data_IF_540628344045
#
_entry.id   IF_540628344045
#
_cell.length_a   1.000
_cell.length_b   1.000
_cell.length_c   1.000
_cell.angle_alpha   90.00
_cell.angle_beta   90.00
_cell.angle_gamma   90.00
#
_symmetry.space_group_name_H-M   'P 1'
#
loop_
_entity.id
_entity.type
_entity.pdbx_description
1 polymer ?
#
# COMPACT_ATOMS: atom_id res chain seq x y z
N UNK A 1 13.38 -15.88 -29.16
CA UNK A 1 12.13 -15.58 -27.97
C UNK A 1 12.61 -16.31 -26.74
N UNK A 2 12.85 -17.43 -26.36
CA UNK A 2 13.30 -17.99 -24.80
C UNK A 2 14.21 -16.81 -23.93
N UNK A 3 14.97 -15.73 -24.33
CA UNK A 3 15.89 -15.35 -23.97
C UNK A 3 15.01 -13.82 -23.17
N UNK A 4 14.21 -13.42 -24.16
CA UNK A 4 13.15 -12.58 -23.85
C UNK A 4 12.24 -12.66 -22.64
N UNK A 5 11.79 -14.09 -23.00
CA UNK A 5 10.91 -14.80 -22.12
C UNK A 5 11.50 -15.17 -20.31
N UNK A 6 12.25 -15.95 -20.59
CA UNK A 6 13.40 -15.18 -19.13
C UNK A 6 14.00 -14.38 -18.54
N UNK A 7 13.71 -13.24 -19.31
CA UNK A 7 14.16 -11.94 -18.42
C UNK A 7 12.79 -11.24 -18.26
N UNK A 8 11.55 -11.50 -18.66
CA UNK A 8 10.29 -11.17 -18.10
C UNK A 8 10.47 -12.14 -16.51
N UNK A 9 10.65 -13.41 -16.66
CA UNK A 9 9.95 -14.12 -15.77
C UNK A 9 11.31 -13.66 -14.34
N UNK A 10 12.40 -13.74 -14.99
CA UNK A 10 13.17 -12.90 -13.63
C UNK A 10 12.67 -11.74 -13.39
N UNK A 11 12.14 -10.91 -13.92
CA UNK A 11 11.28 -9.37 -13.51
C UNK A 11 10.36 -9.80 -12.97
N UNK A 12 9.55 -10.70 -13.09
CA UNK A 12 8.19 -10.92 -12.56
C UNK A 12 8.54 -11.22 -11.14
N UNK A 13 9.29 -12.46 -10.72
CA UNK A 13 10.20 -12.64 -9.69
C UNK A 13 10.25 -11.56 -8.86
N UNK A 14 11.15 -10.79 -9.21
CA UNK A 14 11.50 -9.39 -8.88
C UNK A 14 10.89 -8.47 -8.31
N UNK A 15 9.84 -8.38 -9.49
CA UNK A 15 8.62 -7.50 -8.70
C UNK A 15 7.98 -7.98 -8.05
N UNK A 16 7.51 -9.45 -8.14
CA UNK A 16 6.87 -10.45 -6.69
C UNK A 16 7.21 -9.79 -5.72
N UNK A 17 8.81 -10.52 -5.25
CA UNK A 17 9.48 -10.00 -4.15
C UNK A 17 9.55 -8.57 -3.56
N UNK A 18 9.39 -7.98 -4.94
CA UNK A 18 9.98 -6.11 -3.89
C UNK A 18 8.10 -5.80 -3.37
N UNK A 19 6.93 -6.35 -3.99
CA UNK A 19 6.44 -6.22 -3.82
C UNK A 19 5.65 -6.41 -2.32
N UNK A 20 5.94 -7.44 -2.48
CA UNK A 20 6.02 -8.88 -1.06
C UNK A 20 6.35 -7.72 0.00
N UNK A 21 7.79 -7.63 -0.17
CA UNK A 21 8.98 -7.25 1.05
C UNK A 21 8.27 -5.32 0.92
N UNK A 22 7.48 -4.93 0.26
CA UNK A 22 7.17 -3.61 0.33
C UNK A 22 5.66 -3.88 1.30
N UNK A 23 4.86 -4.59 0.99
CA UNK A 23 3.55 -5.13 1.80
C UNK A 23 3.80 -5.43 3.38
N UNK A 24 5.29 -6.24 3.86
CA UNK A 24 5.06 -6.70 5.06
C UNK A 24 6.09 -5.28 5.63
N UNK A 25 7.07 -4.29 4.65
CA UNK A 25 8.01 -3.74 5.86
C UNK A 25 7.28 -2.46 5.95
N UNK A 26 6.75 -1.70 4.93
CA UNK A 26 6.21 -0.34 5.04
C UNK A 26 5.38 -0.35 5.99
N UNK A 27 5.27 0.85 6.65
CA UNK A 27 4.11 1.54 7.09
C UNK A 27 2.45 1.76 6.51
N UNK A 28 1.93 1.20 5.75
CA UNK A 28 0.35 1.14 5.70
C UNK A 28 -0.95 1.84 6.57
N UNK A 29 -0.26 2.17 7.71
CA UNK A 29 -1.17 2.47 8.80
C UNK A 29 -2.31 4.07 8.12
N UNK A 30 -3.33 4.03 7.99
CA UNK A 30 -3.80 5.64 7.84
C UNK A 30 -2.86 6.62 8.87
N UNK A 31 -2.80 8.06 8.53
CA UNK A 31 -2.30 9.15 9.30
C UNK A 31 -3.31 8.98 10.14
N UNK A 32 -3.25 8.86 11.37
CA UNK A 32 -4.59 9.58 12.26
C UNK A 32 -4.30 11.09 12.84
N UNK A 33 -5.72 12.01 12.94
CA UNK A 33 -5.15 13.08 13.26
C UNK A 33 -6.65 13.26 13.55
N UNK A 34 -6.42 13.97 14.73
CA UNK A 34 -7.67 14.38 15.49
C UNK A 34 -8.89 15.56 14.58
N UNK A 35 -10.07 15.02 14.49
CA UNK A 35 -10.68 16.14 14.03
C UNK A 35 -11.82 16.62 14.99
N UNK A 36 -11.59 17.92 15.34
CA UNK A 36 -12.78 18.78 16.08
C UNK A 36 -13.69 19.10 15.32
N UNK A 37 -15.19 19.00 15.91
CA UNK A 37 -16.06 19.72 14.82
C UNK A 37 -17.26 20.58 15.94
N UNK A 38 -17.42 21.93 15.86
CA UNK A 38 -18.47 21.81 16.95
C UNK A 38 -19.61 21.50 16.23
N UNK A 39 -20.59 21.43 17.83
CA UNK A 39 -21.55 20.27 17.48
C UNK A 39 -22.69 21.71 17.87
N UNK A 40 -23.89 21.57 17.27
CA UNK A 40 -25.33 22.44 17.78
C UNK A 40 -25.90 21.11 18.31
N UNK A 41 -26.33 21.48 19.51
CA UNK A 41 -27.01 21.19 20.24
C UNK A 41 -28.87 21.70 20.55
N UNK A 42 -29.89 20.83 19.62
CA UNK A 42 -30.83 21.11 19.54
C UNK A 42 -31.85 20.36 20.43
N UNK A 43 -31.59 21.00 21.79
CA UNK A 43 -32.13 20.61 22.85
C UNK A 43 -33.43 21.27 23.30
N UNK A 44 -34.73 20.68 22.75
CA UNK A 44 -35.75 21.73 23.45
C UNK A 44 -36.43 21.00 24.66
#
# INVERSE_FOLDING_TARGET
MGRLIKMVFVLGILGFAALTGYAYLADLSPSQTEVTVPVTLNAD
#
